data_IF_257242610709
#
_entry.id   IF_257242610709
#
_cell.length_a   1.000
_cell.length_b   1.000
_cell.length_c   1.000
_cell.angle_alpha   90.00
_cell.angle_beta   90.00
_cell.angle_gamma   90.00
#
_symmetry.space_group_name_H-M   'P 1'
#
loop_
_entity.id
_entity.type
_entity.pdbx_description
1 polymer ?
#
# COMPACT_ATOMS: atom_id res chain seq x y z
N UNK A 1 -9.68 -42.19 -19.56
CA UNK A 1 -10.65 -42.74 -19.28
C UNK A 1 -12.14 -42.86 -20.49
N UNK A 2 -11.49 -42.97 -21.41
CA UNK A 2 -12.53 -43.11 -22.47
C UNK A 2 -12.49 -44.49 -23.37
N UNK A 3 -13.24 -44.94 -22.41
CA UNK A 3 -14.02 -46.70 -22.84
C UNK A 3 -14.63 -46.32 -23.77
N UNK A 4 -14.94 -47.04 -24.78
CA UNK A 4 -16.04 -46.95 -25.55
C UNK A 4 -17.57 -46.97 -25.29
N UNK A 5 -18.12 -45.74 -25.17
CA UNK A 5 -19.45 -45.26 -24.34
C UNK A 5 -20.12 -46.77 -24.58
N UNK A 6 -20.09 -47.04 -25.80
CA UNK A 6 -21.08 -48.14 -26.30
C UNK A 6 -21.06 -49.46 -25.62
N UNK A 7 -19.85 -49.59 -24.80
CA UNK A 7 -19.52 -50.61 -23.92
C UNK A 7 -19.92 -50.60 -22.37
N UNK A 8 -20.58 -49.46 -21.92
CA UNK A 8 -20.73 -48.62 -20.65
C UNK A 8 -22.05 -49.42 -20.89
N UNK A 9 -23.06 -49.03 -21.87
CA UNK A 9 -24.15 -48.94 -21.77
C UNK A 9 -24.31 -50.16 -22.25
N UNK A 10 -23.86 -51.21 -22.81
CA UNK A 10 -23.81 -52.77 -22.76
C UNK A 10 -23.70 -53.66 -21.26
N UNK A 11 -23.11 -52.98 -20.21
CA UNK A 11 -22.93 -53.40 -18.99
C UNK A 11 -23.69 -53.26 -17.85
N UNK A 12 -25.17 -54.26 -17.59
CA UNK A 12 -25.85 -54.17 -16.98
C UNK A 12 -25.65 -53.62 -15.53
N UNK A 13 -24.84 -53.85 -14.72
CA UNK A 13 -24.52 -53.19 -13.76
C UNK A 13 -24.17 -51.62 -14.05
N UNK A 14 -23.37 -51.41 -14.73
CA UNK A 14 -23.39 -49.68 -15.30
C UNK A 14 -24.22 -49.41 -15.61
N UNK A 15 -25.50 -49.79 -16.11
CA UNK A 15 -26.85 -49.76 -16.40
C UNK A 15 -27.52 -49.29 -14.95
N UNK A 16 -27.70 -50.10 -13.90
CA UNK A 16 -28.11 -50.01 -12.62
C UNK A 16 -27.38 -48.65 -11.98
N UNK A 17 -26.12 -48.94 -12.48
CA UNK A 17 -24.98 -47.41 -12.11
C UNK A 17 -25.88 -45.92 -12.23
N UNK A 18 -26.17 -45.97 -13.70
CA UNK A 18 -27.17 -44.33 -14.30
C UNK A 18 -28.26 -44.90 -13.26
N UNK A 19 -29.12 -46.00 -13.56
CA UNK A 19 -30.50 -45.29 -12.82
C UNK A 19 -30.40 -45.78 -11.19
N UNK A 20 -29.38 -45.52 -10.53
CA UNK A 20 -29.04 -45.00 -9.48
C UNK A 20 -29.00 -43.84 -8.98
N UNK A 21 -28.15 -43.20 -10.24
CA UNK A 21 -27.76 -42.08 -10.20
C UNK A 21 -28.79 -40.99 -10.60
N UNK A 22 -29.70 -41.61 -11.46
CA UNK A 22 -30.91 -40.66 -12.21
C UNK A 22 -32.12 -41.15 -10.85
N UNK A 23 -32.29 -41.71 -10.14
CA UNK A 23 -33.06 -41.99 -8.73
C UNK A 23 -32.43 -41.24 -7.83
N UNK A 24 -31.60 -41.04 -7.12
CA UNK A 24 -30.44 -39.37 -6.74
C UNK A 24 -30.89 -38.37 -7.08
N UNK A 25 -31.39 -38.20 -8.22
CA UNK A 25 -31.49 -36.76 -9.02
C UNK A 25 -32.97 -36.23 -8.97
N UNK A 26 -33.94 -37.62 -8.89
CA UNK A 26 -35.52 -37.03 -9.52
C UNK A 26 -35.60 -36.99 -7.82
N UNK A 27 -35.33 -38.06 -6.72
CA UNK A 27 -35.23 -37.85 -5.17
C UNK A 27 -35.00 -36.55 -4.53
N UNK A 28 -33.85 -36.04 -5.30
CA UNK A 28 -33.10 -34.72 -4.71
C UNK A 28 -34.05 -33.40 -5.17
N UNK A 29 -34.75 -33.43 -6.81
CA UNK A 29 -35.74 -32.69 -6.85
C UNK A 29 -36.97 -32.39 -6.20
N UNK A 30 -37.30 -33.38 -5.56
CA UNK A 30 -38.51 -33.71 -5.24
C UNK A 30 -38.18 -32.91 -3.57
N UNK A 31 -37.17 -32.96 -2.79
CA UNK A 31 -36.92 -32.40 -1.69
C UNK A 31 -36.31 -31.51 -1.68
N UNK A 32 -35.91 -30.56 -2.94
CA UNK A 32 -35.76 -28.98 -2.88
C UNK A 32 -36.36 -27.88 -3.09
N UNK A 33 -37.65 -28.09 -3.27
CA UNK A 33 -38.98 -27.45 -2.80
C UNK A 33 -39.36 -27.36 -1.30
N UNK A 34 -39.63 -28.69 -0.95
CA UNK A 34 -40.09 -28.92 0.94
C UNK A 34 -38.76 -28.59 1.47
N UNK A 35 -37.15 -28.80 1.13
CA UNK A 35 -36.00 -28.19 2.45
C UNK A 35 -36.69 -26.57 2.17
N UNK A 36 -36.39 -26.21 1.14
CA UNK A 36 -36.31 -24.67 0.56
C UNK A 36 -37.73 -23.97 1.70
N UNK A 37 -38.98 -24.40 1.25
CA UNK A 37 -39.93 -24.13 2.51
C UNK A 37 -39.99 -24.46 3.66
N UNK A 38 -39.36 -25.32 4.47
CA UNK A 38 -39.41 -25.44 5.87
C UNK A 38 -38.46 -24.65 6.21
N UNK A 39 -36.98 -24.53 5.88
CA UNK A 39 -36.03 -23.82 6.10
C UNK A 39 -36.57 -22.49 6.13
N UNK A 40 -37.06 -21.67 5.51
CA UNK A 40 -37.69 -20.34 5.13
C UNK A 40 -38.91 -20.01 6.42
N UNK A 41 -39.67 -21.42 6.82
CA UNK A 41 -40.38 -21.37 8.10
C UNK A 41 -39.51 -21.46 9.14
N UNK A 42 -38.52 -21.80 9.48
CA UNK A 42 -37.04 -22.01 10.14
C UNK A 42 -36.92 -20.53 10.33
N UNK A 43 -36.40 -20.10 9.27
CA UNK A 43 -36.07 -18.93 9.07
C UNK A 43 -36.96 -17.24 9.72
N UNK A 44 -38.13 -17.73 9.46
CA UNK A 44 -39.21 -16.76 10.16
C UNK A 44 -39.26 -16.74 11.61
N UNK A 45 -38.52 -17.51 12.09
CA UNK A 45 -38.45 -17.78 13.86
C UNK A 45 -36.83 -17.79 13.91
N UNK A 46 -35.93 -18.50 13.27
CA UNK A 46 -34.31 -17.99 13.68
C UNK A 46 -34.13 -16.59 13.05
N UNK A 47 -34.66 -16.04 12.23
CA UNK A 47 -34.23 -14.69 11.88
C UNK A 47 -35.06 -13.74 11.74
N UNK A 48 -35.93 -13.87 12.69
CA UNK A 48 -36.49 -12.53 13.80
C UNK A 48 -35.32 -11.87 14.34
N UNK A 49 -34.53 -11.28 14.07
CA UNK A 49 -33.63 -10.77 14.28
C UNK A 49 -34.01 -10.00 15.72
N UNK A 50 -33.14 -9.83 16.91
CA UNK A 50 -33.37 -9.05 18.06
C UNK A 50 -33.74 -7.58 17.72
N UNK A 51 -34.89 -7.36 18.18
CA UNK A 51 -35.49 -5.70 17.79
C UNK A 51 -34.79 -4.89 18.04
N UNK A 52 -33.35 -4.85 19.06
CA UNK A 52 -32.56 -4.05 19.13
C UNK A 52 -31.02 -3.95 18.18
N UNK A 53 -31.47 -5.14 17.17
CA UNK A 53 -29.91 -5.07 16.55
C UNK A 53 -30.66 -6.01 14.83
N UNK A 54 -31.21 -4.85 14.25
CA UNK A 54 -31.35 -4.50 12.89
C UNK A 54 -30.37 -4.77 12.36
N UNK A 55 -29.85 -6.39 11.01
CA UNK A 55 -28.47 -6.63 10.80
C UNK A 55 -28.13 -6.02 10.24
N UNK A 56 -27.94 -4.36 10.72
CA UNK A 56 -26.80 -3.22 10.15
C UNK A 56 -25.37 -2.93 11.02
N UNK A 57 -25.32 -4.15 12.01
CA UNK A 57 -24.31 -4.21 13.06
C UNK A 57 -23.49 -5.17 12.53
N UNK A 58 -23.19 -5.17 11.64
CA UNK A 58 -22.19 -5.77 10.60
C UNK A 58 -20.88 -4.73 10.95
N UNK A 59 -20.24 -4.81 12.43
CA UNK A 59 -18.77 -4.03 12.28
C UNK A 59 -17.78 -4.64 11.82
N UNK A 60 -17.50 -4.09 10.64
CA UNK A 60 -16.28 -4.51 9.62
C UNK A 60 -15.26 -4.75 10.72
N UNK A 61 -14.88 -5.63 10.80
CA UNK A 61 -14.05 -6.00 12.09
C UNK A 61 -12.37 -5.45 11.73
N UNK A 62 -11.95 -4.21 12.48
CA UNK A 62 -11.17 -4.04 12.77
C UNK A 62 -9.68 -4.52 13.70
N UNK A 63 -10.40 -4.87 14.45
CA UNK A 63 -9.78 -5.31 16.06
C UNK A 63 -10.71 -6.36 16.99
N UNK A 64 -10.90 -7.55 16.86
CA UNK A 64 -11.37 -8.56 17.77
C UNK A 64 -9.92 -9.14 18.04
N UNK A 65 -9.87 -9.41 19.77
CA UNK A 65 -8.99 -9.89 20.51
C UNK A 65 -8.52 -11.43 20.00
N UNK A 66 -9.39 -12.02 19.29
CA UNK A 66 -8.73 -13.00 18.32
C UNK A 66 -8.44 -13.03 17.28
N UNK A 67 -8.54 -12.12 16.13
CA UNK A 67 -8.64 -11.56 14.91
C UNK A 67 -7.17 -10.84 14.91
N UNK A 68 -6.49 -10.36 16.01
CA UNK A 68 -5.14 -9.34 16.33
C UNK A 68 -4.20 -9.98 15.87
N UNK A 69 -3.99 -11.52 15.84
CA UNK A 69 -3.18 -12.42 15.40
C UNK A 69 -3.76 -12.98 14.03
N UNK A 70 -3.58 -12.66 13.04
CA UNK A 70 -4.05 -12.93 11.66
C UNK A 70 -3.99 -14.25 11.34
N UNK A 71 -2.92 -14.74 11.49
CA UNK A 71 -2.41 -16.47 11.35
C UNK A 71 -3.27 -17.06 12.09
N UNK A 72 -4.34 -16.75 12.99
CA UNK A 72 -5.21 -17.80 13.72
C UNK A 72 -6.91 -17.62 13.35
N UNK A 73 -7.29 -16.97 12.56
CA UNK A 73 -8.43 -16.63 11.97
C UNK A 73 -8.87 -17.00 11.01
N UNK A 74 -9.60 -18.11 10.71
CA UNK A 74 -9.54 -19.12 9.59
C UNK A 74 -10.37 -18.33 8.82
N UNK A 75 -11.22 -17.53 8.91
CA UNK A 75 -12.31 -16.48 8.43
C UNK A 75 -11.31 -15.49 7.30
N UNK A 76 -10.08 -14.96 7.74
CA UNK A 76 -9.50 -13.86 7.02
C UNK A 76 -8.14 -13.89 6.89
N UNK A 77 -7.67 -15.76 6.68
CA UNK A 77 -6.85 -16.40 6.44
C UNK A 77 -6.52 -17.52 4.95
N UNK A 78 -7.81 -17.45 4.28
CA UNK A 78 -8.43 -17.87 3.41
C UNK A 78 -8.03 -17.69 2.02
N UNK A 79 -6.85 -17.30 1.03
CA UNK A 79 -6.42 -17.12 -0.12
C UNK A 79 -7.10 -16.77 -1.20
N UNK A 80 -7.98 -15.93 -1.57
CA UNK A 80 -8.91 -15.65 -2.89
C UNK A 80 -10.44 -15.12 -2.34
N UNK A 81 -10.64 -15.17 -1.46
CA UNK A 81 -11.79 -15.17 -0.69
C UNK A 81 -12.32 -13.73 -0.30
N UNK A 82 -13.99 -12.88 -0.65
CA UNK A 82 -14.03 -11.44 -0.18
C UNK A 82 -14.07 -11.70 1.51
N UNK A 83 -13.70 -11.19 2.01
CA UNK A 83 -13.44 -10.66 3.63
C UNK A 83 -14.74 -11.10 4.05
N UNK A 84 -14.93 -12.33 5.16
CA UNK A 84 -16.07 -12.75 5.40
C UNK A 84 -16.21 -12.22 7.12
N UNK A 85 -17.09 -11.38 7.21
CA UNK A 85 -17.30 -10.77 8.06
C UNK A 85 -17.14 -12.21 9.85
N UNK A 86 -16.62 -11.34 10.28
CA UNK A 86 -16.25 -12.44 11.82
C UNK A 86 -18.03 -13.07 12.48
N UNK A 87 -18.01 -14.51 12.44
CA UNK A 87 -19.24 -14.77 13.04
C UNK A 87 -19.15 -14.16 14.73
N UNK A 88 -17.77 -13.51 15.49
CA UNK A 88 -18.53 -12.88 16.90
C UNK A 88 -18.78 -11.67 16.78
N UNK A 89 -19.33 -11.23 15.80
CA UNK A 89 -19.77 -9.48 15.73
C UNK A 89 -21.51 -9.77 15.05
N UNK A 90 -21.93 -10.69 14.98
CA UNK A 90 -23.47 -11.29 14.69
C UNK A 90 -23.76 -11.05 16.34
N UNK A 91 -25.60 -11.09 15.83
CA UNK A 91 -25.93 -11.07 17.16
C UNK A 91 -25.97 -12.59 17.85
N UNK A 92 -25.56 -12.74 18.74
CA UNK A 92 -25.13 -13.73 19.87
C UNK A 92 -26.66 -14.47 19.74
N UNK A 93 -27.88 -13.90 19.78
CA UNK A 93 -28.59 -14.80 19.81
C UNK A 93 -29.08 -15.28 18.54
N UNK A 94 -29.22 -14.45 17.93
CA UNK A 94 -29.46 -15.51 16.55
C UNK A 94 -28.16 -16.49 15.95
N UNK A 95 -27.11 -16.39 15.89
CA UNK A 95 -25.77 -17.79 16.34
C UNK A 95 -26.51 -18.28 17.65
N UNK A 96 -27.06 -18.37 18.54
CA UNK A 96 -27.28 -19.64 19.91
C UNK A 96 -28.44 -20.15 19.34
N UNK A 97 -29.28 -19.44 18.29
CA UNK A 97 -30.44 -20.06 17.71
C UNK A 97 -30.31 -21.12 16.61
N UNK A 98 -29.31 -20.69 15.91
CA UNK A 98 -29.04 -21.63 14.35
C UNK A 98 -28.08 -22.98 15.19
N UNK A 99 -27.25 -22.72 16.29
CA UNK A 99 -26.60 -23.54 16.69
C UNK A 99 -27.43 -24.07 17.59
N UNK A 100 -28.41 -23.40 18.41
CA UNK A 100 -29.73 -25.06 19.20
C UNK A 100 -30.04 -25.95 17.93
N UNK A 101 -30.29 -24.92 16.79
CA UNK A 101 -31.30 -26.09 15.97
C UNK A 101 -30.32 -27.12 14.89
N UNK A 102 -28.61 -27.14 15.80
CA UNK A 102 -28.01 -27.75 15.02
C UNK A 102 -27.83 -29.49 16.13
N UNK A 103 -27.97 -30.34 15.25
CA UNK A 103 -28.35 -31.38 16.48
C UNK A 103 -26.48 -31.84 17.18
N UNK A 104 -25.47 -31.48 16.60
CA UNK A 104 -24.57 -31.71 16.79
C UNK A 104 -24.16 -30.29 17.90
N UNK A 105 -24.23 -28.94 17.89
CA UNK A 105 -23.97 -27.98 18.38
C UNK A 105 -22.52 -27.18 17.82
N UNK A 106 -22.72 -27.91 16.36
CA UNK A 106 -21.33 -27.72 15.39
C UNK A 106 -21.46 -27.12 14.35
N UNK A 107 -22.63 -25.68 13.86
CA UNK A 107 -22.90 -25.68 12.75
C UNK A 107 -21.54 -24.79 11.77
N UNK A 108 -21.53 -25.16 10.47
CA UNK A 108 -20.59 -24.43 9.48
C UNK A 108 -20.67 -23.31 8.98
N UNK A 109 -19.99 -22.35 10.02
CA UNK A 109 -19.78 -20.86 10.09
C UNK A 109 -19.15 -20.65 8.99
N UNK A 110 -18.16 -21.24 8.08
CA UNK A 110 -17.49 -21.19 7.16
C UNK A 110 -18.59 -21.09 5.79
N UNK A 111 -19.52 -21.74 6.08
CA UNK A 111 -19.92 -21.66 4.56
C UNK A 111 -20.88 -20.66 4.42
N UNK A 112 -21.49 -19.85 5.62
CA UNK A 112 -22.37 -18.76 5.49
C UNK A 112 -22.30 -17.38 5.72
N UNK A 113 -22.58 -16.63 4.95
CA UNK A 113 -22.53 -14.97 5.01
C UNK A 113 -23.30 -14.03 5.99
N UNK A 114 -22.90 -14.00 7.24
CA UNK A 114 -23.67 -13.74 8.16
C UNK A 114 -24.53 -12.33 8.12
N UNK A 115 -24.01 -11.47 6.68
CA UNK A 115 -24.57 -10.20 6.93
C UNK A 115 -25.96 -10.28 5.65
N UNK A 116 -26.20 -11.68 5.69
CA UNK A 116 -27.18 -12.06 4.89
C UNK A 116 -28.72 -12.53 5.86
N UNK A 117 -28.22 -13.24 6.90
CA UNK A 117 -28.73 -14.04 7.51
C UNK A 117 -30.17 -13.54 7.70
N UNK A 118 -30.58 -11.78 8.12
CA UNK A 118 -32.07 -11.93 7.96
C UNK A 118 -32.81 -11.81 7.21
N UNK A 119 -32.17 -11.85 5.78
CA UNK A 119 -33.27 -11.72 4.29
C UNK A 119 -33.01 -13.13 3.57
N UNK A 120 -31.93 -13.46 3.82
CA UNK A 120 -31.35 -14.89 3.25
C UNK A 120 -31.66 -16.61 3.91
N UNK A 121 -32.66 -16.90 4.18
CA UNK A 121 -32.98 -18.26 4.81
C UNK A 121 -32.07 -19.07 4.10
N UNK A 122 -31.15 -19.02 2.70
CA UNK A 122 -30.50 -20.01 2.67
C UNK A 122 -29.20 -19.91 3.26
N UNK A 123 -28.59 -18.61 3.40
CA UNK A 123 -27.83 -18.10 4.36
C UNK A 123 -27.63 -19.18 5.69
N UNK A 124 -28.56 -19.27 6.61
CA UNK A 124 -29.24 -19.92 7.99
C UNK A 124 -28.80 -21.44 7.18
N UNK A 125 -29.37 -22.13 6.10
CA UNK A 125 -29.45 -23.39 5.70
C UNK A 125 -27.72 -23.90 5.68
N UNK A 126 -26.96 -23.23 4.64
CA UNK A 126 -25.45 -23.23 4.81
C UNK A 126 -25.03 -23.83 6.18
N UNK A 127 -25.43 -23.32 7.50
CA UNK A 127 -24.82 -23.44 8.44
C UNK A 127 -25.14 -24.99 8.71
N UNK A 128 -25.78 -25.81 8.07
CA UNK A 128 -26.23 -27.29 8.63
C UNK A 128 -25.57 -27.85 7.38
N UNK A 129 -24.70 -27.81 6.58
CA UNK A 129 -24.20 -28.51 5.03
C UNK A 129 -22.47 -28.51 6.25
N UNK A 130 -21.59 -29.65 5.40
CA UNK A 130 -20.81 -29.91 5.45
C UNK A 130 -19.88 -28.75 5.69
N UNK A 131 -18.66 -29.17 5.93
CA UNK A 131 -17.84 -27.80 6.36
C UNK A 131 -17.22 -27.38 5.20
N UNK A 132 -17.04 -28.34 4.22
CA UNK A 132 -16.29 -28.26 3.13
C UNK A 132 -16.97 -28.12 1.63
N UNK A 133 -16.42 -26.87 0.65
CA UNK A 133 -17.60 -27.15 -0.60
C UNK A 133 -18.94 -26.65 -0.78
N UNK A 134 -19.13 -25.89 -0.02
CA UNK A 134 -20.74 -25.01 0.18
C UNK A 134 -20.23 -23.42 -0.06
N UNK A 135 -19.79 -22.89 -0.12
CA UNK A 135 -19.58 -21.15 0.37
C UNK A 135 -20.10 -20.70 -0.17
N UNK A 136 -20.26 -21.26 -2.30
CA UNK A 136 -20.73 -20.58 -3.11
C UNK A 136 -21.89 -20.93 -3.54
N UNK A 137 -22.58 -21.85 -2.65
CA UNK A 137 -23.87 -22.23 -3.49
C UNK A 137 -24.62 -21.57 -2.97
N UNK A 138 -25.37 -21.23 -3.96
CA UNK A 138 -26.72 -19.90 -3.54
C UNK A 138 -27.80 -20.26 -3.42
N UNK A 139 -28.22 -21.19 -3.49
CA UNK A 139 -29.73 -21.99 -3.01
C UNK A 139 -29.52 -23.63 -2.70
N UNK A 140 -30.84 -24.26 -1.76
CA UNK A 140 -30.67 -25.51 -2.27
C UNK A 140 -30.59 -26.41 -3.72
N UNK A 141 -31.32 -25.60 -4.91
CA UNK A 141 -30.94 -26.32 -6.20
C UNK A 141 -29.51 -26.18 -6.40
N UNK A 142 -28.87 -25.28 -6.13
CA UNK A 142 -27.28 -25.24 -6.36
C UNK A 142 -26.57 -26.41 -5.52
N UNK A 143 -27.30 -27.16 -4.48
CA UNK A 143 -26.81 -28.18 -3.31
C UNK A 143 -26.57 -29.50 -4.22
N UNK A 144 -25.73 -30.28 -3.84
CA UNK A 144 -25.69 -31.90 -4.05
C UNK A 144 -26.53 -32.95 -3.17
N UNK A 145 -27.15 -34.14 -3.41
CA UNK A 145 -27.89 -34.92 -2.98
C UNK A 145 -27.44 -34.48 -1.33
N UNK A 146 -25.74 -35.10 -1.38
CA UNK A 146 -25.99 -35.37 -0.22
C UNK A 146 -25.55 -34.26 0.89
N UNK A 147 -25.61 -32.56 0.16
CA UNK A 147 -25.78 -31.44 1.01
C UNK A 147 -26.93 -31.33 1.38
N UNK A 148 -28.20 -31.34 0.73
CA UNK A 148 -29.32 -31.80 0.53
C UNK A 148 -29.90 -33.20 1.74
N UNK A 149 -29.52 -34.01 1.66
CA UNK A 149 -29.61 -34.59 2.86
C UNK A 149 -28.65 -34.46 4.53
N UNK A 150 -27.48 -33.53 4.22
CA UNK A 150 -26.95 -33.57 5.70
C UNK A 150 -27.71 -32.13 6.09
N UNK A 151 -28.61 -31.13 5.85
CA UNK A 151 -29.19 -30.54 5.72
C UNK A 151 -30.39 -30.76 6.78
N UNK A 152 -30.86 -31.48 6.00
CA UNK A 152 -32.17 -32.53 7.03
C UNK A 152 -31.61 -33.53 8.21
N UNK A 153 -30.74 -33.95 8.24
CA UNK A 153 -29.70 -34.58 9.28
C UNK A 153 -29.43 -33.79 10.51
N UNK A 154 -28.67 -32.90 10.05
CA UNK A 154 -28.07 -31.57 10.93
C UNK A 154 -29.13 -30.87 11.88
N UNK A 155 -29.96 -30.41 11.21
CA UNK A 155 -30.90 -29.27 11.62
C UNK A 155 -31.79 -30.26 12.17
N UNK A 156 -32.36 -30.21 13.28
CA UNK A 156 -33.60 -30.73 14.48
C UNK A 156 -34.74 -30.07 13.85
N UNK A 157 -34.83 -28.64 12.94
CA UNK A 157 -36.29 -28.53 12.47
C UNK A 157 -37.20 -29.60 11.85
N UNK A 158 -36.45 -30.11 11.30
CA UNK A 158 -36.92 -31.20 10.53
C UNK A 158 -37.36 -32.53 11.86
N UNK A 159 -37.03 -33.11 12.83
CA UNK A 159 -37.21 -33.74 13.86
C UNK A 159 -39.12 -33.69 13.71
N UNK A 160 -39.42 -33.06 13.34
CA UNK A 160 -40.91 -32.60 13.76
C UNK A 160 -41.59 -33.36 11.75
N UNK A 161 -41.00 -33.65 11.02
CA UNK A 161 -40.58 -34.33 9.73
C UNK A 161 -40.31 -35.49 9.18
N UNK A 162 -39.54 -36.08 9.78
CA UNK A 162 -38.77 -37.57 10.09
C UNK A 162 -38.93 -37.98 11.22
N UNK A 163 -38.95 -39.29 10.73
CA UNK A 163 -38.56 -40.41 11.81
C UNK A 163 -37.21 -40.50 12.45
N UNK A 164 -36.72 -40.29 13.41
CA UNK A 164 -35.66 -40.34 14.52
C UNK A 164 -34.98 -41.47 15.38
N UNK A 165 -34.29 -42.73 15.55
CA UNK A 165 -34.32 -43.02 16.53
C UNK A 165 -32.60 -42.82 17.21
N UNK A 166 -32.71 -43.15 18.56
CA UNK A 166 -31.71 -43.36 19.02
C UNK A 166 -30.98 -44.53 18.83
N UNK A 167 -29.52 -44.62 18.39
CA UNK A 167 -29.08 -45.47 18.65
C UNK A 167 -28.03 -45.73 19.53
N UNK A 168 -27.97 -46.70 20.52
CA UNK A 168 -27.07 -46.70 21.92
C UNK A 168 -25.76 -46.60 21.23
N UNK A 169 -25.21 -46.95 20.48
CA UNK A 169 -23.88 -47.14 20.38
C UNK A 169 -23.16 -46.06 18.90
N UNK A 170 -24.46 -45.35 18.55
CA UNK A 170 -23.43 -44.26 17.22
C UNK A 170 -24.05 -42.85 17.68
N UNK A 171 -23.75 -42.02 17.56
CA UNK A 171 -23.71 -40.27 17.90
C UNK A 171 -24.76 -39.80 16.20
N UNK A 172 -24.70 -40.80 15.55
CA UNK A 172 -25.65 -40.54 14.33
C UNK A 172 -26.95 -41.27 14.46
N UNK A 173 -28.35 -40.43 14.36
CA UNK A 173 -29.41 -40.94 14.43
C UNK A 173 -30.08 -42.13 13.73
N UNK A 174 -30.52 -43.23 13.84
CA UNK A 174 -30.51 -44.29 12.58
C UNK A 174 -32.07 -44.04 12.41
N UNK A 175 -32.14 -43.46 11.06
CA UNK A 175 -33.46 -43.09 10.47
C UNK A 175 -32.85 -43.71 8.95
N UNK A 176 -33.82 -43.56 8.27
CA UNK A 176 -33.93 -43.09 6.43
C UNK A 176 -32.94 -41.75 5.88
N UNK A 177 -32.52 -40.97 6.71
CA UNK A 177 -31.75 -39.77 6.18
C UNK A 177 -30.05 -40.50 6.32
N UNK A 178 -30.00 -41.23 6.97
CA UNK A 178 -28.61 -41.68 7.45
C UNK A 178 -28.65 -42.70 6.52
N UNK A 179 -29.14 -43.78 5.96
CA UNK A 179 -29.38 -44.63 4.88
C UNK A 179 -29.09 -44.21 3.72
N UNK A 180 -29.47 -43.05 3.40
CA UNK A 180 -30.01 -42.78 2.25
C UNK A 180 -28.62 -42.00 2.12
N UNK A 181 -28.18 -40.94 2.68
CA UNK A 181 -26.76 -40.35 2.98
C UNK A 181 -25.58 -41.27 2.49
N UNK A 182 -25.40 -42.61 3.01
CA UNK A 182 -24.80 -43.45 2.89
C UNK A 182 -24.93 -44.27 0.99
N UNK A 183 -26.17 -44.50 0.75
CA UNK A 183 -26.34 -44.85 -0.63
C UNK A 183 -25.74 -43.48 -1.70
N UNK A 184 -25.95 -42.13 -1.38
CA UNK A 184 -25.45 -41.37 -2.13
C UNK A 184 -23.95 -41.21 -2.20
N UNK A 185 -23.40 -41.59 -0.93
CA UNK A 185 -21.86 -41.48 -1.35
C UNK A 185 -21.31 -42.74 -2.03
N UNK A 186 -21.68 -44.12 -1.36
CA UNK A 186 -21.60 -45.27 -2.40
C UNK A 186 -22.28 -45.35 -3.71
N UNK A 187 -22.96 -44.58 -4.47
CA UNK A 187 -23.39 -44.51 -5.91
C UNK A 187 -21.76 -43.46 -6.41
N UNK A 188 -21.81 -41.95 -5.33
CA UNK A 188 -20.89 -41.23 -6.40
C UNK A 188 -19.54 -41.66 -6.63
N UNK A 189 -19.09 -42.28 -4.98
CA UNK A 189 -17.62 -42.90 -5.52
C UNK A 189 -17.03 -44.22 -5.55
N UNK A 190 -18.59 -44.83 -5.87
CA UNK A 190 -17.75 -46.32 -6.43
C UNK A 190 -17.29 -46.22 -7.80
N UNK A 191 -15.38 -46.88 -7.54
CA UNK A 191 -14.31 -46.51 -8.58
C UNK A 191 -15.17 -47.40 -10.11
N UNK A 192 -15.60 -48.19 -9.92
CA UNK A 192 -16.04 -49.59 -10.86
C UNK A 192 -17.23 -48.85 -11.87
N UNK A 193 -18.14 -47.91 -11.54
CA UNK A 193 -19.30 -47.46 -12.02
C UNK A 193 -20.61 -48.43 -12.05
N UNK A 194 -20.58 -49.43 -10.90
CA UNK A 194 -21.68 -50.62 -11.29
C UNK A 194 -22.09 -50.99 -9.92
N UNK A 195 -23.51 -51.06 -9.77
CA UNK A 195 -24.05 -51.45 -8.65
C UNK A 195 -25.05 -52.77 -8.90
N UNK A 196 -25.09 -53.66 -8.16
CA UNK A 196 -26.14 -55.28 -8.44
C UNK A 196 -27.04 -54.72 -8.05
N UNK A 197 -28.25 -55.81 -9.13
CA UNK A 197 -29.58 -55.47 -8.55
C UNK A 197 -30.24 -55.59 -8.11
N UNK A 198 -29.65 -56.09 -6.86
CA UNK A 198 -30.15 -56.68 -5.36
C UNK A 198 -30.26 -54.76 -4.82
N UNK A 199 -28.65 -54.43 -4.92
CA UNK A 199 -28.24 -53.20 -4.41
C UNK A 199 -29.15 -51.80 -5.23
N UNK A 200 -29.48 -52.16 -6.59
CA UNK A 200 -30.46 -51.00 -7.29
C UNK A 200 -31.37 -51.00 -6.85
N UNK A 201 -32.05 -52.20 -6.31
CA UNK A 201 -33.55 -52.27 -5.76
C UNK A 201 -33.95 -52.09 -4.21
N UNK A 202 -32.31 -51.89 -3.21
CA UNK A 202 -32.68 -51.48 -2.21
C UNK A 202 -32.70 -49.71 -2.28
N UNK A 203 -31.67 -49.62 -2.95
CA UNK A 203 -31.24 -47.98 -3.51
C UNK A 203 -32.55 -47.59 -3.58
N UNK A 204 -33.46 -48.19 -4.47
CA UNK A 204 -34.83 -47.67 -5.21
C UNK A 204 -35.91 -47.52 -3.85
N UNK A 205 -35.93 -48.78 -2.86
CA UNK A 205 -36.68 -48.78 -1.90
C UNK A 205 -36.47 -47.63 -0.69
N UNK A 206 -35.20 -47.42 -0.32
CA UNK A 206 -34.67 -46.10 0.47
C UNK A 206 -34.95 -45.01 0.48
N UNK A 207 -35.10 -44.36 -1.13
CA UNK A 207 -35.48 -43.50 -1.80
C UNK A 207 -36.76 -43.17 -1.43
N UNK A 208 -37.57 -44.37 -2.15
CA UNK A 208 -39.05 -44.17 -1.77
C UNK A 208 -39.41 -43.75 -0.34
N UNK A 209 -39.16 -45.02 0.60
CA UNK A 209 -39.07 -44.19 2.18
C UNK A 209 -39.18 -43.17 2.76
N UNK A 210 -37.96 -42.56 2.20
CA UNK A 210 -37.80 -41.46 2.08
C UNK A 210 -38.72 -40.24 1.99
N UNK A 211 -39.19 -41.08 0.60
CA UNK A 211 -40.44 -39.48 -0.22
C UNK A 211 -41.82 -39.78 0.59
N UNK A 212 -41.82 -40.83 1.49
CA UNK A 212 -42.86 -41.40 1.89
C UNK A 212 -42.98 -40.53 3.88
N UNK A 213 -41.73 -40.79 3.94
CA UNK A 213 -42.16 -40.71 5.43
C UNK A 213 -42.46 -39.24 5.96
N UNK A 214 -42.12 -38.20 5.55
CA UNK A 214 -42.88 -36.93 5.66
C UNK A 214 -44.13 -37.13 5.73
N UNK A 215 -45.14 -36.14 6.48
CA UNK A 215 -46.49 -36.26 5.83
C UNK A 215 -46.69 -35.32 4.94
N UNK A 216 -46.25 -34.26 5.01
CA UNK A 216 -46.00 -33.04 3.54
C UNK A 216 -45.70 -33.69 2.27
N UNK A 217 -44.34 -34.96 2.61
CA UNK A 217 -44.42 -35.39 0.79
C UNK A 217 -44.98 -36.65 0.96
N UNK A 218 -45.62 -37.24 1.34
CA UNK A 218 -46.42 -38.58 1.37
C UNK A 218 -47.89 -37.86 0.31
N UNK A 219 -47.96 -36.87 0.78
CA UNK A 219 -49.04 -36.20 0.09
C UNK A 219 -49.08 -35.16 -1.28
N UNK A 220 -47.88 -34.90 -1.52
CA UNK A 220 -47.50 -33.83 -3.05
C UNK A 220 -47.62 -35.09 -4.11
N UNK A 221 -48.29 -34.39 -5.29
CA UNK A 221 -48.29 -34.91 -6.19
C UNK A 221 -47.22 -35.01 -6.84
N UNK A 222 -46.30 -34.16 -6.88
CA UNK A 222 -45.12 -34.53 -7.12
C UNK A 222 -44.01 -35.80 -6.66
N UNK A 223 -44.31 -35.60 -5.48
CA UNK A 223 -43.30 -36.80 -4.31
C UNK A 223 -44.16 -38.15 -4.86
N UNK A 224 -45.44 -38.10 -5.26
CA UNK A 224 -46.48 -39.27 -5.76
C UNK A 224 -45.62 -39.92 -7.22
N UNK A 225 -45.42 -38.47 -8.36
CA UNK A 225 -44.61 -38.94 -9.03
C UNK A 225 -43.56 -39.58 -8.99
N UNK A 226 -42.57 -38.79 -8.35
CA UNK A 226 -41.00 -39.25 -8.38
C UNK A 226 -41.24 -41.10 -8.11
N UNK A 227 -41.43 -41.16 -7.09
CA UNK A 227 -42.15 -42.47 -6.78
C UNK A 227 -42.91 -43.47 -8.36
N UNK A 228 -43.06 -43.30 -8.38
CA UNK A 228 -43.99 -43.61 -9.61
C UNK A 228 -42.66 -43.90 -11.00
N UNK A 229 -42.06 -42.88 -10.72
CA UNK A 229 -40.50 -42.92 -12.07
C UNK A 229 -39.61 -43.82 -11.32
N UNK A 230 -39.72 -43.77 -10.21
CA UNK A 230 -38.55 -44.57 -9.38
C UNK A 230 -38.91 -45.95 -9.62
N UNK A 231 -40.32 -46.40 -9.16
CA UNK A 231 -40.67 -47.90 -9.39
C UNK A 231 -40.57 -48.30 -10.88
N UNK A 232 -40.37 -47.08 -12.11
CA UNK A 232 -40.41 -47.56 -13.50
C UNK A 232 -38.98 -48.05 -13.77
N UNK A 233 -37.75 -47.27 -12.93
CA UNK A 233 -37.12 -47.10 -13.06
C UNK A 233 -36.17 -48.81 -12.32
N UNK A 234 -36.83 -49.20 -11.48
CA UNK A 234 -36.63 -50.64 -11.07
C UNK A 234 -37.05 -51.52 -11.34
N UNK A 235 -37.98 -51.58 -12.08
CA UNK A 235 -39.14 -52.42 -13.09
C UNK A 235 -37.93 -52.75 -14.45
N UNK A 236 -38.00 -51.75 -14.57
CA UNK A 236 -36.89 -51.82 -16.35
C UNK A 236 -36.23 -52.32 -16.35
N UNK A 237 -35.98 -53.27 -16.80
CA UNK A 237 -35.15 -54.47 -17.25
C UNK A 237 -34.06 -53.79 -18.73
N UNK A 238 -34.63 -53.10 -19.50
CA UNK A 238 -33.96 -52.44 -21.21
C UNK A 238 -32.80 -51.89 -20.16
N UNK A 239 -31.97 -51.46 -21.22
CA UNK A 239 -31.35 -50.64 -21.22
C UNK A 239 -31.29 -48.86 -21.24
N UNK A 240 -30.71 -48.14 -20.39
CA UNK A 240 -31.34 -46.62 -20.05
C UNK A 240 -30.34 -46.27 -21.76
N UNK A 241 -31.25 -45.71 -22.64
CA UNK A 241 -30.78 -45.45 -23.93
C UNK A 241 -29.65 -43.79 -23.48
N UNK A 242 -28.59 -43.48 -24.54
CA UNK A 242 -28.17 -42.35 -24.20
C UNK A 242 -29.18 -41.48 -24.25
N UNK A 243 -30.39 -41.05 -24.55
CA UNK A 243 -31.01 -39.90 -24.86
C UNK A 243 -31.93 -39.97 -23.86
N UNK A 244 -32.50 -41.64 -23.14
CA UNK A 244 -33.13 -40.90 -22.08
C UNK A 244 -32.22 -40.41 -20.68
N UNK A 245 -30.85 -40.88 -20.75
CA UNK A 245 -30.41 -40.22 -19.94
C UNK A 245 -30.33 -38.61 -20.14
N UNK A 246 -30.11 -38.15 -21.56
CA UNK A 246 -30.17 -36.95 -21.36
C UNK A 246 -31.44 -36.02 -21.35
N UNK A 247 -32.05 -36.68 -21.41
CA UNK A 247 -33.58 -36.50 -20.70
C UNK A 247 -33.79 -35.93 -19.46
N UNK A 248 -33.01 -37.06 -18.80
CA UNK A 248 -32.52 -36.90 -17.16
C UNK A 248 -31.86 -35.73 -17.15
N UNK A 249 -30.73 -35.61 -17.95
CA UNK A 249 -29.90 -34.40 -17.65
C UNK A 249 -30.36 -33.10 -18.01
N UNK A 250 -31.82 -32.76 -18.61
CA UNK A 250 -32.35 -31.89 -18.65
C UNK A 250 -31.91 -30.53 -18.04
N UNK A 251 -31.77 -30.81 -16.38
CA UNK A 251 -31.57 -29.96 -15.83
C UNK A 251 -30.01 -29.40 -16.00
N UNK A 252 -29.11 -29.88 -15.97
CA UNK A 252 -27.70 -29.65 -16.28
C UNK A 252 -27.43 -28.93 -17.91
N UNK A 253 -28.81 -29.63 -19.20
CA UNK A 253 -28.60 -28.57 -20.07
C UNK A 253 -28.80 -27.31 -19.53
N UNK A 254 -29.89 -26.71 -19.02
CA UNK A 254 -30.39 -25.47 -18.55
C UNK A 254 -29.35 -24.92 -17.77
N UNK A 255 -28.36 -25.50 -16.95
CA UNK A 255 -27.16 -24.86 -15.98
C UNK A 255 -26.55 -24.42 -17.16
N UNK A 256 -25.97 -25.32 -18.34
CA UNK A 256 -24.72 -24.53 -19.30
C UNK A 256 -25.77 -23.86 -19.77
N UNK A 257 -26.55 -23.62 -20.42
CA UNK A 257 -27.25 -21.98 -20.98
C UNK A 257 -27.21 -21.08 -19.75
N UNK A 258 -27.58 -21.05 -18.68
CA UNK A 258 -27.45 -20.17 -18.00
C UNK A 258 -26.06 -19.57 -17.54
N UNK A 259 -25.51 -20.42 -17.64
CA UNK A 259 -24.01 -20.20 -17.63
C UNK A 259 -23.08 -19.83 -18.62
N UNK A 260 -23.56 -19.85 -20.18
CA UNK A 260 -23.48 -19.49 -21.26
C UNK A 260 -23.86 -17.95 -20.86
N UNK A 261 -25.44 -17.79 -20.42
CA UNK A 261 -25.14 -16.53 -20.79
C UNK A 261 -24.57 -15.47 -19.73
N UNK A 262 -24.36 -16.01 -18.58
CA UNK A 262 -23.71 -15.37 -17.91
C UNK A 262 -22.68 -14.91 -18.01
N UNK A 263 -21.82 -15.96 -19.02
CA UNK A 263 -20.68 -15.95 -19.50
C UNK A 263 -20.69 -15.00 -20.45
N UNK A 264 -21.54 -14.32 -21.12
CA UNK A 264 -22.14 -13.46 -22.15
C UNK A 264 -22.37 -11.96 -21.10
N UNK A 265 -23.05 -11.83 -20.61
CA UNK A 265 -23.10 -10.51 -19.57
C UNK A 265 -21.77 -10.47 -18.68
N UNK A 266 -20.94 -11.15 -18.23
CA UNK A 266 -19.55 -10.88 -17.60
C UNK A 266 -18.77 -10.55 -18.40
N UNK A 267 -18.58 -10.58 -20.05
CA UNK A 267 -17.93 -10.76 -21.12
C UNK A 267 -18.56 -9.15 -21.27
N UNK A 268 -19.69 -8.76 -21.18
CA UNK A 268 -19.97 -7.33 -21.61
C UNK A 268 -19.45 -5.68 -20.23
N UNK A 269 -19.89 -6.81 -19.28
CA UNK A 269 -19.52 -5.54 -18.57
C UNK A 269 -17.59 -6.11 -18.36
N UNK A 270 -17.13 -6.76 -18.80
CA UNK A 270 -15.68 -6.58 -18.92
C UNK A 270 -14.90 -5.39 -20.10
N UNK A 271 -15.61 -5.41 -21.41
CA UNK A 271 -15.47 -4.67 -22.39
C UNK A 271 -15.86 -2.99 -22.10
N UNK A 272 -17.18 -2.92 -21.18
CA UNK A 272 -17.18 -1.65 -20.56
C UNK A 272 -16.58 -1.31 -19.44
N UNK A 273 -15.90 -1.75 -18.82
CA UNK A 273 -14.69 -2.05 -17.62
C UNK A 273 -14.06 -1.24 -18.79
N UNK A 274 -13.62 -1.90 -19.70
CA UNK A 274 -11.77 -1.66 -20.11
C UNK A 274 -11.98 -0.50 -21.11
N UNK A 275 -13.41 0.07 -21.55
CA UNK A 275 -13.70 1.64 -21.89
C UNK A 275 -13.69 2.81 -21.23
N UNK A 276 -13.88 2.55 -19.63
CA UNK A 276 -14.00 3.20 -18.87
C UNK A 276 -12.31 3.39 -18.25
N UNK A 277 -11.37 2.29 -18.47
CA UNK A 277 -10.20 2.84 -18.21
C UNK A 277 -9.89 3.32 -18.94
N UNK A 278 -9.84 2.81 -20.50
CA UNK A 278 -8.64 4.00 -21.66
C UNK A 278 -9.60 5.17 -21.32
N UNK A 279 -10.72 5.50 -21.34
CA UNK A 279 -11.35 6.84 -21.26
C UNK A 279 -10.53 7.39 -19.90
N UNK A 280 -10.33 6.96 -18.80
CA UNK A 280 -9.73 7.87 -17.53
C UNK A 280 -8.19 7.47 -17.84
N UNK A 281 -7.33 6.68 -18.78
CA UNK A 281 -6.09 6.73 -19.21
C UNK A 281 -5.70 8.05 -20.16
N UNK A 282 -7.11 8.69 -21.44
CA UNK A 282 -6.59 9.14 -22.11
C UNK A 282 -6.75 10.59 -21.26
N UNK A 283 -7.83 10.59 -20.26
CA UNK A 283 -8.15 12.34 -19.44
C UNK A 283 -6.51 12.37 -18.47
N UNK A 284 -6.64 11.31 -17.73
CA UNK A 284 -4.59 11.48 -16.82
C UNK A 284 -3.59 12.05 -18.00
N UNK A 285 -3.73 11.34 -19.19
CA UNK A 285 -2.41 12.00 -19.97
C UNK A 285 -2.94 13.40 -20.31
N UNK A 286 -3.82 14.09 -20.67
CA UNK A 286 -4.30 15.35 -20.94
C UNK A 286 -3.93 16.10 -19.96
N UNK A 287 -4.51 15.40 -18.13
CA UNK A 287 -3.93 16.51 -17.19
C UNK A 287 -2.36 16.37 -17.25
N UNK A 288 -1.63 15.70 -17.53
CA UNK A 288 -0.22 15.61 -17.58
C UNK A 288 0.23 16.49 -18.38
N UNK A 289 -0.03 16.21 -19.61
CA UNK A 289 0.13 17.70 -20.83
C UNK A 289 0.00 19.06 -20.26
N UNK A 290 -1.02 19.25 -19.73
CA UNK A 290 -1.17 20.57 -19.22
C UNK A 290 -0.71 20.68 -18.52
N UNK A 291 -0.40 19.94 -17.35
CA UNK A 291 0.78 20.35 -15.96
C UNK A 291 2.16 20.60 -16.41
N UNK A 292 2.51 20.15 -17.32
CA UNK A 292 3.57 19.71 -18.20
C UNK A 292 4.06 20.98 -18.67
N UNK A 293 2.59 21.50 -19.75
CA UNK A 293 2.63 23.04 -20.14
C UNK A 293 2.61 24.04 -19.29
N UNK A 294 1.96 24.14 -18.50
CA UNK A 294 1.94 25.25 -17.02
C UNK A 294 3.58 25.20 -16.34
N UNK A 295 3.93 23.95 -15.75
CA UNK A 295 5.79 24.33 -15.60
C UNK A 295 6.33 24.54 -16.35
N UNK A 296 6.20 24.47 -17.69
CA UNK A 296 7.34 24.84 -18.82
C UNK A 296 7.08 26.27 -18.81
N UNK A 297 5.88 27.20 -19.10
CA UNK A 297 5.67 28.36 -18.91
C UNK A 297 6.15 28.82 -17.28
N UNK A 298 6.19 28.26 -16.40
CA UNK A 298 6.54 29.18 -15.18
C UNK A 298 7.67 29.48 -15.32
N UNK A 299 8.60 28.43 -15.58
CA UNK A 299 10.16 28.13 -15.56
C UNK A 299 10.69 29.17 -16.66
N UNK A 300 10.34 29.18 -17.58
CA UNK A 300 10.02 30.35 -18.78
C UNK A 300 10.00 31.86 -18.08
N UNK A 301 8.78 31.95 -17.50
CA UNK A 301 8.85 33.36 -16.84
C UNK A 301 9.78 33.54 -15.94
N UNK A 302 10.03 32.94 -14.64
CA UNK A 302 11.16 32.76 -13.53
C UNK A 302 12.44 32.78 -14.19
N UNK A 303 12.68 32.14 -15.66
CA UNK A 303 14.05 32.49 -16.27
C UNK A 303 14.31 33.68 -16.72
N UNK A 304 13.62 34.33 -17.21
CA UNK A 304 13.48 35.79 -17.99
C UNK A 304 13.63 36.63 -16.95
N UNK A 305 12.84 36.36 -15.53
CA UNK A 305 13.01 37.39 -14.51
C UNK A 305 14.51 37.60 -13.82
N UNK A 306 15.17 36.08 -13.55
CA UNK A 306 16.38 35.66 -13.45
C UNK A 306 16.87 36.65 -13.94
N UNK A 307 17.68 36.58 -15.35
CA UNK A 307 18.36 37.12 -16.28
C UNK A 307 18.18 38.49 -16.16
N UNK A 308 16.81 39.14 -16.11
CA UNK A 308 16.67 40.35 -16.19
C UNK A 308 17.11 40.67 -14.65
N UNK A 309 16.79 40.41 -13.48
CA UNK A 309 17.71 40.56 -12.18
C UNK A 309 19.23 40.57 -12.56
N UNK A 310 19.90 39.48 -12.90
CA UNK A 310 21.33 39.61 -13.04
C UNK A 310 21.75 40.72 -14.14
N UNK A 311 20.94 40.66 -15.02
CA UNK A 311 21.79 42.31 -16.01
C UNK A 311 21.51 43.46 -15.20
N UNK A 312 20.38 43.63 -14.62
CA UNK A 312 20.01 44.65 -13.55
C UNK A 312 21.55 44.86 -12.42
N UNK A 313 22.17 43.84 -11.68
CA UNK A 313 22.72 43.53 -10.75
C UNK A 313 24.26 43.97 -11.35
N UNK A 314 24.41 43.84 -12.86
CA UNK A 314 25.40 43.68 -13.73
C UNK A 314 25.51 45.06 -13.95
N UNK A 315 24.67 45.94 -14.26
CA UNK A 315 25.06 46.93 -14.69
C UNK A 315 25.33 48.01 -13.61
N UNK A 316 24.40 47.75 -12.56
CA UNK A 316 24.91 48.35 -10.90
C UNK A 316 26.29 48.21 -10.63
N UNK A 317 26.29 47.03 -10.52
CA UNK A 317 28.30 46.72 -10.47
C UNK A 317 29.06 47.38 -11.24
N UNK A 318 29.44 47.46 -12.56
CA UNK A 318 29.74 48.21 -13.62
C UNK A 318 29.68 49.53 -13.65
N UNK A 319 28.59 50.06 -13.35
CA UNK A 319 28.57 51.37 -12.75
C UNK A 319 29.34 52.38 -11.17
N UNK A 320 29.15 51.43 -10.30
CA UNK A 320 30.18 51.26 -8.97
C UNK A 320 31.34 51.15 -9.41
N UNK A 321 31.79 50.36 -10.22
CA UNK A 321 33.16 50.18 -10.32
C UNK A 321 33.88 51.41 -11.36
N UNK A 322 33.48 52.37 -12.56
CA UNK A 322 33.63 53.17 -12.91
C UNK A 322 33.48 54.39 -11.78
N UNK A 323 32.72 54.59 -10.51
CA UNK A 323 32.33 55.48 -9.82
C UNK A 323 34.06 55.52 -9.32
N UNK A 324 34.00 54.67 -8.71
CA UNK A 324 35.34 53.78 -7.69
C UNK A 324 36.47 54.28 -8.69
N UNK A 325 36.88 53.94 -9.86
CA UNK A 325 37.57 54.05 -11.09
C UNK A 325 38.10 55.29 -11.01
N UNK A 326 37.00 56.41 -10.91
CA UNK A 326 36.83 57.98 -11.17
C UNK A 326 37.88 58.55 -9.89
N UNK A 327 37.14 58.04 -8.34
CA UNK A 327 37.59 58.54 -7.56
C UNK A 327 38.71 58.12 -7.08
N UNK A 328 39.62 56.67 -7.35
CA UNK A 328 41.03 56.62 -7.92
C UNK A 328 42.03 57.34 -8.60
N UNK A 329 41.05 57.58 -9.72
CA UNK A 329 42.06 58.72 -10.28
C UNK A 329 41.71 60.12 -10.27
N UNK A 330 40.99 60.52 -9.27
CA UNK A 330 40.68 62.16 -8.54
C UNK A 330 42.14 61.93 -7.32
N UNK A 331 42.03 60.86 -6.84
CA UNK A 331 43.14 60.86 -5.56
C UNK A 331 44.64 60.63 -5.98
N UNK A 332 44.91 59.76 -7.30
CA UNK A 332 45.88 59.97 -8.25
C UNK A 332 46.68 61.10 -8.55
N UNK A 333 45.51 62.17 -9.04
CA UNK A 333 46.38 63.21 -9.41
C UNK A 333 46.04 64.35 -8.10
N UNK A 334 45.34 64.07 -7.19
CA UNK A 334 45.65 64.77 -6.00
C UNK A 334 47.21 65.02 -5.27
N UNK A 335 47.70 63.58 -5.42
CA UNK A 335 49.16 63.19 -4.86
C UNK A 335 49.87 63.20 -5.49
N UNK A 336 49.98 63.21 -7.00
CA UNK A 336 50.88 63.71 -8.34
C UNK A 336 50.84 65.61 -7.70
N UNK A 337 49.60 66.09 -7.20
CA UNK A 337 50.26 67.58 -7.38
C UNK A 337 50.44 67.87 -6.21
N UNK A 338 50.65 67.35 -4.90
CA UNK A 338 51.38 67.13 -3.55
C UNK A 338 52.77 66.92 -3.53
N UNK A 339 53.10 66.08 -4.51
CA UNK A 339 54.12 65.11 -4.56
C UNK A 339 55.56 66.58 -5.15
N UNK A 340 54.41 66.79 -6.26
CA UNK A 340 55.41 68.25 -7.09
C UNK A 340 55.49 69.25 -5.71
N UNK A 341 54.42 70.13 -5.00
CA UNK A 341 54.65 70.09 -4.17
C UNK A 341 56.03 70.23 -3.10
N UNK A 342 55.87 69.37 -2.72
CA UNK A 342 56.90 69.03 -1.85
C UNK A 342 58.49 68.48 -2.59
N UNK A 343 58.14 68.39 -3.86
CA UNK A 343 59.61 68.36 -4.60
C UNK A 343 60.01 69.71 -4.89
N UNK A 344 59.23 70.49 -5.30
CA UNK A 344 59.45 72.53 -5.25
C UNK A 344 60.09 72.49 -3.86
N UNK A 345 59.33 72.05 -2.86
CA UNK A 345 59.88 72.98 -1.40
C UNK A 345 61.24 71.86 -0.70
N UNK A 346 61.33 70.80 -1.78
CA UNK A 346 62.79 70.40 -1.37
C UNK A 346 64.11 71.00 -1.78
N UNK A 347 63.64 71.30 -3.28
CA UNK A 347 64.68 72.16 -4.22
C UNK A 347 64.92 74.08 -3.30
N UNK A 348 63.69 74.31 -2.69
CA UNK A 348 63.79 75.46 -1.96
C UNK A 348 64.87 75.58 -0.95
N UNK A 349 64.76 74.28 -0.39
CA UNK A 349 65.49 74.02 0.87
C UNK A 349 66.57 73.75 0.88
N UNK A 350 67.31 72.92 -0.38
CA UNK A 350 68.79 72.81 -0.67
C UNK A 350 69.21 73.89 -1.33
N UNK A 351 68.31 74.92 -2.27
CA UNK A 351 69.37 75.99 -2.51
C UNK A 351 69.72 76.65 -1.46
N UNK A 352 68.73 77.13 -0.36
CA UNK A 352 69.01 77.54 0.95
C UNK A 352 70.02 76.96 1.90
N UNK A 353 69.75 75.48 2.19
CA UNK A 353 71.12 74.69 2.78
C UNK A 353 72.64 75.46 1.63
N UNK A 354 72.67 75.53 0.46
CA UNK A 354 73.95 76.23 -0.36
C UNK A 354 74.15 77.52 -0.15
N UNK A 355 73.00 78.19 0.35
CA UNK A 355 73.43 79.78 0.83
C UNK A 355 74.24 79.85 2.15
N UNK A 356 73.82 78.92 2.99
CA UNK A 356 74.13 78.64 4.20
C UNK A 356 75.61 77.75 4.34
N UNK A 357 75.81 77.21 3.38
CA UNK A 357 77.49 76.94 3.04
C UNK A 357 78.75 77.81 2.81
N UNK A 358 77.49 78.51 1.88
CA UNK A 358 78.44 79.52 1.30
C UNK A 358 78.74 80.77 2.51
N UNK A 359 77.83 81.04 3.09
CA UNK A 359 77.78 81.67 4.36
C UNK A 359 78.82 81.63 5.50
N UNK A 360 78.82 80.37 5.69
CA UNK A 360 79.33 79.81 6.73
C UNK A 360 81.07 79.83 5.86
N UNK A 361 81.08 79.19 4.66
CA UNK A 361 82.43 79.66 4.19
C UNK A 361 83.13 81.23 4.13
N UNK A 362 82.42 81.99 4.04
CA UNK A 362 83.09 83.47 4.02
C UNK A 362 83.49 83.72 5.51
N UNK A 363 82.51 83.40 6.23
CA UNK A 363 82.59 83.37 7.97
C UNK A 363 83.80 83.33 8.27
N UNK A 364 84.26 81.82 7.72
CA UNK A 364 85.69 80.81 8.07
C UNK A 364 86.75 81.31 7.52
N UNK A 365 86.52 82.09 6.08
CA UNK A 365 87.92 83.04 5.65
C UNK A 365 87.83 84.38 6.63
N UNK A 366 86.67 85.15 6.49
CA UNK A 366 87.18 86.10 7.60
C UNK A 366 87.56 86.02 9.51
N UNK A 367 87.70 84.85 9.58
CA UNK A 367 87.93 84.22 11.04
C UNK A 367 89.46 84.07 10.60
N UNK A 368 89.95 83.45 9.88
CA UNK A 368 91.18 83.43 8.98
C UNK A 368 91.90 84.53 8.93
N UNK A 369 91.51 85.47 8.57
CA UNK A 369 91.85 87.17 8.43
C UNK A 369 92.06 87.70 9.80
N UNK A 370 91.08 87.21 10.53
CA UNK A 370 91.18 88.41 11.89
C UNK A 370 92.52 87.52 12.69
N UNK A 371 92.39 86.21 12.34
CA UNK A 371 93.43 85.17 13.28
C UNK A 371 95.08 85.50 12.55
N UNK A 372 95.18 85.98 11.19
CA UNK A 372 96.15 86.43 10.94
C UNK A 372 96.05 87.85 10.77
N UNK A 373 95.57 88.82 11.28
CA UNK A 373 95.82 90.11 11.82
C UNK A 373 96.22 90.37 13.23
N UNK A 374 95.64 89.07 13.86
CA UNK A 374 95.99 88.52 15.52
C UNK A 374 97.45 88.26 15.63
N UNK A 375 97.90 87.91 14.79
CA UNK A 375 99.39 87.19 14.48
C UNK A 375 100.61 88.49 14.26
N UNK A 376 99.71 88.96 13.33
CA UNK A 376 100.68 90.26 13.00
C UNK A 376 100.29 91.22 14.23
N UNK A 377 99.53 91.21 14.37
CA UNK A 377 99.46 92.31 15.80
C UNK A 377 100.46 91.43 17.01
N UNK A 378 100.65 90.55 17.56
CA UNK A 378 101.23 89.55 17.94
C UNK A 378 102.94 89.63 17.81
N UNK A 379 103.21 89.68 16.23
CA UNK A 379 104.36 90.05 16.15
C UNK A 379 104.91 91.65 16.51
N UNK A 380 103.73 92.08 16.45
CA UNK A 380 104.03 93.56 16.41
C UNK A 380 104.46 94.12 17.81
N UNK A 381 103.66 93.17 18.65
CA UNK A 381 103.88 93.40 20.31
C UNK A 381 105.24 92.55 20.34
N UNK A 382 105.88 91.45 19.74
CA UNK A 382 106.92 91.11 20.22
C UNK A 382 108.24 91.95 19.77
N UNK A 383 107.97 92.95 18.61
CA UNK A 383 109.00 93.52 18.02
C UNK A 383 108.94 94.63 19.25
N UNK A 384 108.17 95.48 19.35
CA UNK A 384 107.69 96.27 20.61
C UNK A 384 108.79 95.46 21.88
N UNK A 385 108.11 94.81 22.53
CA UNK A 385 108.90 94.18 23.66
C UNK A 385 110.47 93.88 23.38
N UNK A 386 111.47 93.91 22.01
CA UNK A 386 112.22 93.38 21.87
C UNK A 386 113.16 94.64 22.29
N UNK A 387 112.34 95.65 20.78
CA UNK A 387 112.69 97.17 21.22
C UNK A 387 113.01 97.84 22.73
N UNK A 388 111.74 97.29 23.40
CA UNK A 388 111.75 97.84 24.88
C UNK A 388 113.20 96.86 25.91
N UNK A 389 113.34 95.98 25.45
CA UNK A 389 114.58 95.25 25.95
C UNK A 389 115.88 95.79 25.51
N UNK A 390 116.05 96.44 24.08
CA UNK A 390 117.26 97.31 23.50
C UNK A 390 117.12 98.43 24.47
N UNK A 391 115.87 99.21 24.91
CA UNK A 391 115.65 100.34 25.88
C UNK A 391 116.24 100.17 27.02
N UNK A 392 116.23 98.78 27.75
CA UNK A 392 116.69 98.20 28.62
C UNK A 392 118.17 98.17 29.02
N UNK A 393 118.67 97.73 27.57
CA UNK A 393 120.20 97.59 27.61
C UNK A 393 120.93 99.12 27.17
N UNK A 394 120.07 100.22 27.62
CA UNK A 394 120.71 101.30 26.85
C UNK A 394 120.58 102.57 28.46
N UNK A 395 120.03 101.99 29.14
CA UNK A 395 119.82 102.65 30.46
C UNK A 395 120.38 102.14 32.09
N UNK A 396 121.03 101.14 31.57
CA UNK A 396 122.00 100.16 33.05
C UNK A 396 123.35 100.38 33.03
N UNK A 397 123.53 101.68 32.04
CA UNK A 397 125.45 102.35 31.74
C UNK A 397 125.73 103.20 32.87
N UNK A 398 124.87 103.62 34.16
CA UNK A 398 125.13 104.25 35.45
C UNK A 398 124.50 103.21 36.78
N UNK A 399 126.19 102.54 37.05
CA UNK A 399 126.57 102.38 38.68
C UNK A 399 125.69 102.00 39.46
N UNK A 400 125.88 100.98 40.16
CA UNK A 400 127.14 100.73 41.16
C UNK A 400 127.18 99.34 42.01
N UNK A 401 128.04 98.45 41.04
CA UNK A 401 129.40 97.80 42.14
C UNK A 401 128.39 96.47 43.05
N UNK A 402 128.63 95.13 42.90
CA UNK A 402 129.46 94.18 43.25
C UNK A 402 128.66 92.76 44.31
N UNK A 403 129.37 91.80 43.18
CA UNK A 403 129.66 90.32 44.24
C UNK A 403 128.96 88.99 44.44
N UNK A 404 129.24 88.12 43.70
CA UNK A 404 130.01 87.11 43.61
C UNK A 404 129.15 85.73 44.20
N UNK A 405 129.10 84.18 44.24
CA UNK A 405 128.98 82.67 44.41
C UNK A 405 127.69 82.87 44.49
N UNK A 406 127.68 81.44 44.06
CA UNK A 406 128.05 79.94 43.49
C UNK A 406 127.96 78.90 42.92
#
# INVERSE_FOLDING_TARGET
MAGNLDDMFSNKNTCNWFKASIALIITKQELEKFVDSEIQKMHANVGRVCGNCFTENLIKCPTCGVCRNAKSCSFHNSPGLLPRPCPMKICDQVKQNIASHHRYSNPSWKNTRAELWATNHWEIAKCYLPPDGYTDVASVQGTDFNGVISILLNCTHFDTCFSFSNAPSSPYPECILTQVRQIGRDVRHTSSCQVADSDLKNIILKLKSLLTDPVSLANDPNASSAINTLRKLKNNTQFITPDELLDHLKDAQQILVKVNDQSERVSKEVDTVLLEIDTHMKQCLQQIDERENEARERISKEGKEVLAHIESHRLASAKMITEKENEVKQKALQTEKIAREVHQKAQEIEYTAHNVEIHAANVFQHTLTIDKKAQEIGNNIEIIEQKLNETKMTNNDLDIEGNTLT
#
